data_IF_602601269374
#
_entry.id   IF_602601269374
#
_cell.length_a   1.000
_cell.length_b   1.000
_cell.length_c   1.000
_cell.angle_alpha   90.00
_cell.angle_beta   90.00
_cell.angle_gamma   90.00
#
_symmetry.space_group_name_H-M   'P 1'
#
loop_
_entity.id
_entity.type
_entity.pdbx_description
1 polymer ?
#
# COMPACT_ATOMS: atom_id res chain seq x y z
N UNK A 1 -8.92 -7.28 -8.36
CA UNK A 1 -7.79 -7.00 -6.98
C UNK A 1 -7.99 -6.51 -5.96
N UNK A 2 -8.23 -6.77 -4.78
CA UNK A 2 -8.33 -5.96 -3.55
C UNK A 2 -7.06 -5.31 -2.92
N UNK A 3 -6.86 -3.56 -3.53
CA UNK A 3 -5.45 -3.00 -3.21
C UNK A 3 -4.80 -3.10 -1.93
N UNK A 4 -6.18 -2.77 -0.86
CA UNK A 4 -5.80 -2.86 0.37
C UNK A 4 -5.14 -4.10 1.14
N UNK A 5 -6.03 -5.03 0.35
CA UNK A 5 -5.31 -6.70 0.86
C UNK A 5 -3.94 -6.73 0.06
N UNK A 6 -3.30 -6.33 -0.71
CA UNK A 6 -2.42 -6.33 -1.51
C UNK A 6 -1.02 -6.13 -0.72
N UNK A 7 -1.65 -4.83 -0.39
CA UNK A 7 -0.65 -3.40 0.58
C UNK A 7 -0.18 -4.31 1.84
N UNK A 8 -1.53 -4.99 2.58
CA UNK A 8 -1.34 -5.37 3.54
C UNK A 8 -0.40 -6.75 4.09
N UNK A 9 -0.47 -7.32 2.62
CA UNK A 9 0.19 -8.52 2.16
C UNK A 9 1.64 -8.00 2.38
N UNK A 10 2.36 -7.27 1.44
CA UNK A 10 3.42 -6.83 0.94
C UNK A 10 4.18 -6.18 2.37
N UNK A 11 3.23 -5.57 2.75
CA UNK A 11 3.64 -4.67 4.49
C UNK A 11 4.14 -6.46 5.34
N UNK A 12 3.66 -6.87 5.54
CA UNK A 12 3.74 -8.54 5.88
C UNK A 12 4.89 -9.34 5.57
N UNK A 13 5.54 -9.34 4.18
CA UNK A 13 5.92 -10.22 3.60
C UNK A 13 7.49 -9.62 3.24
N UNK A 14 7.57 -8.49 2.84
CA UNK A 14 8.77 -7.62 1.70
C UNK A 14 10.04 -7.74 3.25
N UNK A 15 10.02 -8.31 4.60
CA UNK A 15 10.94 -8.11 4.98
C UNK A 15 11.44 -7.52 5.97
N UNK A 16 10.71 -6.01 5.49
CA UNK A 16 10.99 -4.53 6.13
C UNK A 16 10.23 -4.46 7.36
N UNK A 17 10.66 -4.08 8.26
CA UNK A 17 9.96 -3.39 9.74
C UNK A 17 9.15 -2.24 9.30
N UNK A 18 8.18 -2.30 10.07
CA UNK A 18 7.45 -0.47 9.56
C UNK A 18 8.27 0.65 10.02
N UNK A 19 9.06 0.41 11.08
CA UNK A 19 10.08 1.75 10.91
C UNK A 19 10.57 2.40 9.51
N UNK A 20 11.23 1.03 8.90
CA UNK A 20 11.84 1.29 7.86
C UNK A 20 10.72 2.08 6.51
N UNK A 21 9.70 1.34 6.30
CA UNK A 21 8.48 1.34 5.53
C UNK A 21 8.14 2.93 5.90
N UNK A 22 7.95 3.22 6.97
CA UNK A 22 8.15 4.45 7.55
C UNK A 22 9.16 5.62 7.20
N UNK A 23 10.01 5.34 7.68
CA UNK A 23 11.29 6.12 6.65
C UNK A 23 11.53 6.35 4.99
N UNK A 24 10.96 5.24 4.82
CA UNK A 24 11.56 5.27 3.15
C UNK A 24 9.89 5.80 2.34
N UNK A 25 8.97 5.95 2.97
CA UNK A 25 7.67 6.29 2.21
C UNK A 25 7.04 7.62 2.47
N UNK A 26 8.28 8.14 4.01
CA UNK A 26 7.14 8.71 4.89
C UNK A 26 5.44 9.02 5.25
N UNK A 27 5.16 7.94 5.37
CA UNK A 27 4.11 7.50 5.46
C UNK A 27 4.07 6.86 7.28
N UNK A 28 3.12 7.67 8.23
CA UNK A 28 4.04 7.42 9.74
C UNK A 28 3.67 6.01 9.97
N UNK A 29 4.48 5.46 11.46
CA UNK A 29 4.45 3.82 11.64
C UNK A 29 2.60 3.71 12.34
N UNK A 30 1.93 4.83 12.97
CA UNK A 30 0.63 5.01 12.95
C UNK A 30 -0.70 4.69 12.24
N UNK A 31 0.27 5.23 10.93
CA UNK A 31 -0.81 4.57 9.50
C UNK A 31 -0.97 3.69 9.29
N UNK A 32 0.92 3.17 9.21
CA UNK A 32 0.80 1.43 8.66
C UNK A 32 0.57 0.46 9.61
N UNK A 33 0.34 0.62 11.05
CA UNK A 33 -0.46 -0.15 12.03
C UNK A 33 -1.61 -0.40 11.61
N UNK A 34 -2.65 1.18 11.39
CA UNK A 34 -3.70 1.08 11.30
C UNK A 34 -4.11 0.36 9.99
N UNK A 35 -3.60 0.44 9.32
CA UNK A 35 -3.58 -0.31 7.77
C UNK A 35 -3.61 -2.05 8.36
N UNK A 36 -2.63 -2.47 9.06
CA UNK A 36 -2.53 -3.92 9.21
C UNK A 36 -3.66 -4.21 10.54
N UNK A 37 -4.26 -3.55 11.15
CA UNK A 37 -5.36 -3.91 12.27
C UNK A 37 -6.74 -3.30 11.92
N UNK A 38 -6.56 -2.38 11.33
CA UNK A 38 -8.22 -1.79 10.98
C UNK A 38 -8.43 -2.01 9.74
N UNK A 39 -10.19 -2.51 9.59
CA UNK A 39 -10.50 -2.30 8.31
C UNK A 39 -11.02 -1.38 7.40
N UNK A 40 -9.80 0.10 8.15
CA UNK A 40 -10.38 1.10 7.90
C UNK A 40 -10.11 1.83 6.41
N UNK A 41 -10.54 2.45 5.65
CA UNK A 41 -10.28 3.22 4.16
C UNK A 41 -9.05 4.09 4.47
N UNK A 42 -8.15 3.88 3.52
CA UNK A 42 -7.10 4.52 3.80
C UNK A 42 -6.99 5.92 2.31
N UNK A 43 -6.12 7.02 2.31
CA UNK A 43 -6.37 7.76 1.42
C UNK A 43 -5.98 7.37 0.00
N UNK A 44 -6.36 7.47 -0.79
CA UNK A 44 -5.82 6.98 -2.66
C UNK A 44 -4.54 7.37 -2.50
N UNK A 45 -3.81 8.86 -1.93
CA UNK A 45 -2.36 8.90 -2.09
C UNK A 45 -1.78 8.21 -1.13
N UNK A 46 -2.14 7.78 -0.03
CA UNK A 46 -1.22 6.75 0.65
C UNK A 46 -0.94 5.21 0.40
N UNK A 47 -2.39 4.95 -0.27
CA UNK A 47 -2.37 3.43 -1.21
C UNK A 47 -0.99 3.65 -2.35
N UNK A 48 -1.35 4.58 -3.33
CA UNK A 48 -0.34 5.26 -4.46
C UNK A 48 1.14 5.13 -4.15
N UNK A 49 1.69 6.25 -2.61
CA UNK A 49 2.92 5.59 -2.29
C UNK A 49 3.35 4.28 -2.18
N UNK A 50 1.87 3.58 -1.35
CA UNK A 50 2.80 1.75 -0.80
C UNK A 50 2.74 1.27 -1.83
N UNK A 51 1.83 1.38 -2.63
CA UNK A 51 2.27 0.43 -4.43
C UNK A 51 3.35 0.58 -5.12
N UNK A 52 3.84 2.08 -5.41
CA UNK A 52 4.97 2.62 -5.67
C UNK A 52 6.17 2.16 -5.24
N UNK A 53 6.29 1.76 -3.96
CA UNK A 53 7.24 1.58 -2.65
C UNK A 53 7.69 -0.23 -2.77
N UNK A 54 6.84 -0.72 -3.60
CA UNK A 54 6.21 -2.38 -3.29
C UNK A 54 6.54 -2.60 -4.66
N UNK A 55 7.06 -1.63 -5.63
CA UNK A 55 7.13 -2.05 -7.33
C UNK A 55 5.59 -1.96 -7.57
N UNK A 56 4.58 -1.60 -7.71
CA UNK A 56 3.14 -1.81 -8.18
C UNK A 56 3.21 -0.56 -9.47
N UNK A 57 2.13 -0.34 -10.35
CA UNK A 57 1.50 0.69 -10.71
C UNK A 57 0.46 0.78 -11.39
N UNK A 58 -0.32 1.76 -10.82
CA UNK A 58 -1.81 2.52 -11.01
C UNK A 58 -1.66 2.19 -12.69
N UNK A 59 -2.32 1.35 -13.24
CA UNK A 59 -2.83 1.74 -14.68
C UNK A 59 -3.99 1.50 -15.26
N UNK A 60 -4.55 2.80 -16.03
CA UNK A 60 -6.00 2.43 -16.33
C UNK A 60 -6.27 1.08 -17.06
N UNK A 61 -7.52 0.46 -16.76
CA UNK A 61 -7.48 -1.09 -17.56
C UNK A 61 -8.24 0.05 -18.50
N UNK A 62 -7.67 -0.22 -20.09
CA UNK A 62 -8.35 0.22 -21.05
C UNK A 62 -9.50 -1.38 -22.00
N UNK A 63 -9.90 -2.11 -20.95
CA UNK A 63 -10.64 -2.85 -20.82
C UNK A 63 -11.39 -2.91 -22.74
N UNK A 64 -11.13 -3.87 -23.62
CA UNK A 64 -10.95 -4.04 -24.32
C UNK A 64 -12.62 -3.22 -25.53
N UNK A 65 -12.07 -2.01 -25.47
CA UNK A 65 -12.92 -1.04 -26.30
C UNK A 65 -13.18 -1.94 -27.61
N UNK A 66 -14.07 -2.91 -27.75
CA UNK A 66 -14.34 -3.84 -29.07
C UNK A 66 -15.93 -3.36 -29.35
#
# INVERSE_FOLDING_TARGET
>A
MDILKTIRKEIKTCGKTRYRISKDTGITEGQLHRILVKNQSIYCSTADILLDYFGYKLTKDEGDQK
#
